data_IF_774855848994
#
_entry.id   IF_774855848994
#
_cell.length_a   1.000
_cell.length_b   1.000
_cell.length_c   1.000
_cell.angle_alpha   90.00
_cell.angle_beta   90.00
_cell.angle_gamma   90.00
#
_symmetry.space_group_name_H-M   'P 1'
#
loop_
_entity.id
_entity.type
_entity.pdbx_description
1 polymer ?
#
# COMPACT_ATOMS: atom_id res chain seq x y z
N UNK A 1 38.58 -8.38 -20.32
CA UNK A 1 39.12 -7.10 -19.55
C UNK A 1 38.24 -6.82 -18.05
N UNK A 2 38.37 -6.96 -17.52
CA UNK A 2 37.43 -6.85 -15.90
C UNK A 2 37.33 -5.58 -15.76
N UNK A 3 36.78 -4.12 -16.25
CA UNK A 3 37.01 -3.11 -15.71
C UNK A 3 36.24 -2.75 -14.90
N UNK A 4 37.36 -2.02 -13.76
CA UNK A 4 37.48 -1.61 -12.55
C UNK A 4 35.94 -0.84 -12.56
N UNK A 5 35.24 -1.01 -11.36
CA UNK A 5 34.06 -0.64 -10.81
C UNK A 5 34.09 0.88 -10.80
N UNK A 6 33.39 1.49 -11.09
CA UNK A 6 34.01 3.22 -11.10
C UNK A 6 33.31 3.11 -9.46
N UNK A 7 34.35 3.98 -8.71
CA UNK A 7 33.96 4.15 -7.00
C UNK A 7 32.60 4.89 -6.82
N UNK A 8 32.23 6.00 -8.13
CA UNK A 8 30.98 6.54 -8.27
C UNK A 8 29.59 6.07 -8.38
N UNK A 9 29.97 4.79 -9.27
CA UNK A 9 29.04 4.00 -9.17
C UNK A 9 28.44 2.96 -8.29
N UNK A 10 30.21 2.03 -7.54
CA UNK A 10 29.66 1.23 -6.85
C UNK A 10 29.18 1.99 -5.29
N UNK A 11 29.43 3.48 -5.08
CA UNK A 11 28.24 4.06 -4.18
C UNK A 11 27.17 4.22 -4.51
N UNK A 12 26.79 4.11 -5.82
CA UNK A 12 24.86 4.51 -5.69
C UNK A 12 24.62 2.91 -5.44
N UNK A 13 25.12 1.50 -6.11
CA UNK A 13 24.84 0.49 -5.97
C UNK A 13 24.66 0.30 -4.70
N UNK A 14 25.47 0.17 -3.34
CA UNK A 14 25.77 0.46 -1.85
C UNK A 14 24.29 1.46 -1.18
N UNK A 15 24.43 2.64 -1.59
CA UNK A 15 23.39 3.54 -1.24
C UNK A 15 21.64 2.93 -1.85
N UNK A 16 21.39 2.09 -2.81
CA UNK A 16 20.37 1.45 -3.25
C UNK A 16 19.79 0.20 -2.69
N UNK A 17 20.93 -0.47 -2.54
CA UNK A 17 21.03 -1.69 -1.51
C UNK A 17 20.95 -0.98 0.06
N UNK A 18 21.51 -0.40 0.46
CA UNK A 18 20.87 0.32 1.78
C UNK A 18 19.48 0.68 1.97
N UNK A 19 19.12 1.06 0.74
CA UNK A 19 17.50 1.91 1.18
C UNK A 19 16.40 0.34 1.15
N UNK A 20 17.06 -0.29 -0.10
CA UNK A 20 16.14 -1.41 -0.12
C UNK A 20 15.99 -2.29 2.08
N UNK A 21 17.31 -2.59 1.87
CA UNK A 21 17.51 -3.17 3.46
C UNK A 21 16.92 -1.77 4.37
N UNK A 22 16.63 -0.64 4.51
CA UNK A 22 15.77 -0.27 5.23
C UNK A 22 14.50 0.26 5.13
N UNK A 23 13.95 0.07 3.85
CA UNK A 23 12.77 0.25 3.46
C UNK A 23 12.01 -1.27 3.79
N UNK A 24 10.62 -1.14 4.24
CA UNK A 24 9.42 -2.06 4.62
C UNK A 24 8.77 -2.74 3.73
N UNK A 25 8.92 -1.52 2.12
CA UNK A 25 8.26 -2.11 0.99
C UNK A 25 9.15 -0.89 -0.49
N UNK A 26 8.85 -1.43 -1.69
CA UNK A 26 9.45 -0.86 -2.37
C UNK A 26 8.80 -0.98 -3.72
N UNK A 27 8.29 0.08 -4.14
CA UNK A 27 7.65 0.56 -5.04
C UNK A 27 8.24 1.31 -6.45
N UNK A 28 7.59 0.00 -7.63
CA UNK A 28 8.12 0.74 -8.69
C UNK A 28 7.13 1.25 -9.76
N UNK A 29 7.56 2.40 -10.02
CA UNK A 29 6.58 2.85 -10.70
C UNK A 29 7.33 3.51 -11.84
N UNK A 30 6.42 3.80 -13.46
CA UNK A 30 7.08 4.49 -14.04
C UNK A 30 6.35 5.91 -14.63
N UNK A 31 7.06 7.06 -15.56
CA UNK A 31 6.80 8.37 -15.09
C UNK A 31 6.96 9.15 -16.84
N UNK A 32 7.11 7.84 -17.45
CA UNK A 32 7.00 8.56 -18.92
C UNK A 32 6.69 9.41 -19.20
N UNK A 33 6.94 10.67 -19.25
CA UNK A 33 5.81 11.63 -20.37
C UNK A 33 5.50 12.62 -18.71
N UNK A 34 5.88 12.44 -17.94
CA UNK A 34 5.19 13.29 -16.73
C UNK A 34 5.94 14.82 -16.48
N UNK A 35 5.39 15.84 -15.83
CA UNK A 35 5.99 16.99 -16.46
C UNK A 35 6.58 17.17 -14.66
N UNK A 36 7.77 18.13 -14.81
CA UNK A 36 8.47 18.42 -13.43
C UNK A 36 7.87 18.64 -12.50
N UNK A 37 6.87 19.14 -12.56
CA UNK A 37 6.12 19.87 -11.91
C UNK A 37 4.68 18.70 -11.16
N UNK A 38 4.22 18.11 -11.75
CA UNK A 38 3.30 16.42 -11.42
C UNK A 38 4.26 15.81 -10.53
N UNK A 39 6.00 15.69 -10.89
CA UNK A 39 6.28 14.60 -10.28
C UNK A 39 7.18 15.29 -8.59
N UNK A 40 7.26 16.78 -8.56
CA UNK A 40 7.39 17.78 -7.94
C UNK A 40 6.14 16.96 -6.27
N UNK A 41 5.12 17.39 -6.74
CA UNK A 41 4.06 17.42 -6.12
C UNK A 41 4.06 15.94 -5.62
N UNK A 42 4.19 14.57 -6.85
CA UNK A 42 4.11 13.66 -6.16
C UNK A 42 5.19 13.21 -4.95
N UNK A 43 6.16 13.87 -4.98
CA UNK A 43 7.36 13.62 -3.92
C UNK A 43 6.92 13.95 -3.08
N UNK A 44 6.20 15.17 -2.41
CA UNK A 44 6.04 16.05 -1.32
C UNK A 44 4.55 15.56 -0.83
N UNK A 45 3.61 14.87 -1.20
CA UNK A 45 2.71 14.08 -1.18
C UNK A 45 3.22 12.61 -0.52
N UNK A 46 4.20 11.53 -1.01
CA UNK A 46 4.62 10.49 -0.53
C UNK A 46 5.68 10.51 0.69
N UNK A 47 6.21 12.25 0.35
CA UNK A 47 6.99 12.46 1.85
C UNK A 47 6.46 12.48 3.39
N UNK A 48 5.12 13.28 3.13
CA UNK A 48 4.17 13.19 4.39
C UNK A 48 3.33 11.63 4.63
N UNK A 49 3.70 10.56 3.70
CA UNK A 49 3.59 9.37 4.25
C UNK A 49 4.77 8.57 4.71
N UNK A 50 5.85 9.01 4.84
CA UNK A 50 7.39 8.66 5.01
C UNK A 50 7.86 7.87 3.86
N UNK A 51 7.90 8.10 2.52
CA UNK A 51 7.78 7.31 1.25
C UNK A 51 8.97 8.34 0.61
N UNK A 52 10.37 7.62 0.53
CA UNK A 52 11.19 8.84 -0.48
C UNK A 52 11.09 8.14 -1.90
N UNK A 53 10.78 8.83 -3.06
CA UNK A 53 10.38 8.99 -4.03
C UNK A 53 11.66 9.23 -4.85
N UNK A 54 12.69 8.05 -5.71
CA UNK A 54 13.53 8.61 -6.68
C UNK A 54 14.37 7.58 -7.36
N UNK A 55 14.62 8.20 -8.43
CA UNK A 55 15.14 8.14 -9.89
C UNK A 55 16.23 7.61 -10.07
N UNK A 56 16.78 6.09 -10.31
CA UNK A 56 17.91 5.53 -10.50
C UNK A 56 18.01 5.00 -12.47
N UNK A 57 19.42 4.74 -12.66
CA UNK A 57 19.41 3.93 -13.11
C UNK A 57 19.11 2.45 -13.41
N UNK A 58 18.58 2.21 -14.33
CA UNK A 58 18.05 0.25 -13.76
C UNK A 58 18.86 -0.32 -13.97
N UNK A 59 20.18 -0.62 -14.35
CA UNK A 59 21.39 -1.31 -14.30
C UNK A 59 21.90 -1.27 -13.14
N UNK A 60 21.88 -0.23 -12.12
CA UNK A 60 22.09 0.21 -10.77
C UNK A 60 21.42 -0.43 -10.13
N UNK A 61 20.54 -0.11 -10.47
CA UNK A 61 18.54 -0.29 -9.31
C UNK A 61 19.12 -1.94 -9.00
N UNK A 62 19.15 -2.70 -10.61
CA UNK A 62 19.10 -4.14 -10.34
C UNK A 62 20.19 -4.96 -9.73
N UNK A 63 21.59 -4.53 -9.95
CA UNK A 63 22.61 -4.71 -8.79
C UNK A 63 22.48 -4.53 -7.41
N UNK A 64 21.54 -3.09 -6.89
CA UNK A 64 21.58 -2.84 -5.67
C UNK A 64 20.07 -4.19 -5.25
N UNK A 65 19.41 -3.98 -5.79
CA UNK A 65 18.00 -5.02 -5.74
C UNK A 65 18.58 -6.54 -5.20
N UNK A 66 19.59 -6.98 -6.69
CA UNK A 66 20.04 -8.66 -6.27
C UNK A 66 20.99 -8.53 -5.06
N UNK A 67 21.61 -7.45 -5.00
CA UNK A 67 22.45 -7.65 -3.52
C UNK A 67 21.68 -7.07 -1.82
N UNK A 68 20.61 -6.85 -2.02
CA UNK A 68 19.65 -7.08 -1.32
C UNK A 68 18.64 -8.00 -1.12
N UNK A 69 18.84 -8.95 -2.18
CA UNK A 69 17.85 -10.60 -1.83
C UNK A 69 16.65 -10.39 -3.12
N UNK A 70 16.59 -9.09 -3.57
CA UNK A 70 14.92 -8.85 -4.25
C UNK A 70 15.09 -9.09 -5.71
N UNK A 71 15.55 -10.55 -6.57
CA UNK A 71 15.60 -10.49 -7.85
C UNK A 71 13.93 -10.41 -8.40
N UNK A 72 12.88 -10.86 -8.06
CA UNK A 72 12.26 -10.11 -8.77
C UNK A 72 11.34 -9.03 -9.26
N UNK A 73 12.06 -8.23 -8.73
CA UNK A 73 11.75 -6.73 -9.21
C UNK A 73 12.78 -6.65 -10.34
N UNK A 74 14.06 -7.17 -10.68
CA UNK A 74 14.96 -7.16 -12.09
C UNK A 74 14.05 -7.06 -13.42
N UNK A 75 12.74 -7.72 -13.48
CA UNK A 75 11.71 -8.01 -14.78
C UNK A 75 10.85 -6.42 -14.26
N UNK A 76 10.72 -6.11 -13.85
CA UNK A 76 10.01 -4.46 -13.86
C UNK A 76 10.83 -3.41 -13.75
N UNK A 77 12.60 -3.80 -13.75
CA UNK A 77 13.29 -2.50 -13.96
C UNK A 77 13.23 -2.21 -15.29
N UNK A 78 12.53 -2.29 -16.25
CA UNK A 78 12.90 -1.63 -18.09
C UNK A 78 11.76 -0.70 -18.01
N UNK A 79 12.57 0.07 -19.33
CA UNK A 79 11.90 1.53 -19.36
C UNK A 79 12.46 2.56 -18.25
N UNK A 80 11.74 3.93 -18.49
CA UNK A 80 11.97 5.39 -17.27
C UNK A 80 10.98 4.65 -16.03
N UNK A 81 11.59 4.24 -15.06
CA UNK A 81 11.05 3.63 -13.89
C UNK A 81 12.06 4.07 -12.62
N UNK A 82 11.16 4.86 -11.75
CA UNK A 82 11.45 5.40 -10.36
C UNK A 82 10.80 4.01 -9.61
N UNK A 83 11.68 4.27 -7.97
CA UNK A 83 11.46 3.79 -7.19
C UNK A 83 11.21 4.48 -5.70
N UNK A 84 10.36 4.00 -5.20
CA UNK A 84 9.63 4.65 -3.78
C UNK A 84 10.03 3.85 -2.78
N UNK A 85 11.01 4.03 -2.12
CA UNK A 85 10.95 3.41 -0.84
C UNK A 85 10.10 3.83 0.47
N UNK A 86 9.31 2.78 0.94
CA UNK A 86 8.42 3.01 2.01
C UNK A 86 9.21 2.41 3.29
N UNK A 87 8.85 3.72 4.30
CA UNK A 87 9.14 3.44 5.87
C UNK A 87 8.31 3.30 6.45
N UNK A 88 7.47 2.36 6.73
CA UNK A 88 6.23 2.14 7.54
C UNK A 88 4.90 1.63 6.95
N UNK A 89 3.84 2.59 6.39
CA UNK A 89 2.62 2.05 6.25
C UNK A 89 2.90 1.87 4.53
N UNK A 90 3.20 0.96 3.91
CA UNK A 90 2.98 0.62 2.06
C UNK A 90 1.38 0.61 1.89
N UNK A 91 0.20 0.69 2.90
CA UNK A 91 -0.92 0.63 2.01
C UNK A 91 -1.40 2.33 1.90
N UNK A 92 -0.90 3.48 2.15
CA UNK A 92 -1.03 4.24 2.36
C UNK A 92 -0.54 5.27 1.38
N UNK A 93 0.75 4.66 1.32
CA UNK A 93 1.58 4.94 -0.06
C UNK A 93 0.89 4.49 -1.20
N UNK A 94 0.44 3.19 -1.74
CA UNK A 94 -0.07 2.51 -2.58
C UNK A 94 -0.94 3.44 -2.50
N UNK A 95 -1.81 3.88 -1.88
CA UNK A 95 -3.18 4.57 -1.93
C UNK A 95 -2.66 6.20 -2.58
N UNK A 96 -1.58 6.60 -1.90
CA UNK A 96 -0.94 8.32 -2.81
C UNK A 96 -0.90 7.75 -3.64
N UNK A 97 -0.21 6.76 -4.39
CA UNK A 97 0.39 6.85 -5.44
C UNK A 97 -0.68 6.35 -6.96
N UNK A 98 -1.76 5.63 -6.20
CA UNK A 98 -3.11 5.02 -7.15
C UNK A 98 -3.94 6.50 -7.15
N UNK A 99 -3.83 7.38 -5.88
CA UNK A 99 -4.57 8.84 -6.79
C UNK A 99 -4.31 9.59 -7.48
N UNK A 100 -3.28 10.04 -7.29
CA UNK A 100 -2.22 10.33 -8.39
C UNK A 100 -1.75 9.73 -9.76
N UNK A 101 -2.15 8.43 -10.10
CA UNK A 101 -2.08 8.01 -11.12
C UNK A 101 -3.60 8.35 -11.72
N UNK A 102 -4.79 8.88 -10.84
CA UNK A 102 -5.99 8.88 -11.38
C UNK A 102 -5.68 10.67 -11.76
N UNK A 103 -5.18 11.27 -11.15
CA UNK A 103 -4.72 12.46 -11.52
C UNK A 103 -3.88 12.72 -13.29
N UNK A 104 -2.87 11.67 -13.00
CA UNK A 104 -2.05 11.77 -13.95
C UNK A 104 -2.12 10.27 -14.70
N UNK A 105 -2.70 9.99 -16.11
CA UNK A 105 -2.50 8.33 -16.36
C UNK A 105 -1.55 8.23 -17.21
N UNK A 106 -0.39 9.09 -16.91
CA UNK A 106 1.04 8.90 -17.43
C UNK A 106 2.13 8.34 -16.34
N UNK A 107 1.75 7.94 -15.06
CA UNK A 107 1.91 7.38 -13.89
C UNK A 107 1.40 5.76 -13.53
N UNK A 108 2.41 4.71 -14.16
CA UNK A 108 2.25 3.63 -13.90
C UNK A 108 2.70 2.79 -13.05
N UNK A 109 1.75 2.08 -12.12
CA UNK A 109 2.16 0.87 -11.27
C UNK A 109 2.70 -0.01 -11.86
N UNK A 110 4.03 -0.75 -11.99
CA UNK A 110 4.45 -1.78 -12.46
C UNK A 110 4.15 -3.29 -11.26
N UNK A 111 4.76 -2.91 -9.96
CA UNK A 111 4.79 -3.66 -8.80
C UNK A 111 5.57 -3.12 -8.01
N UNK A 112 6.44 -3.77 -6.99
CA UNK A 112 7.44 -3.43 -6.03
C UNK A 112 7.42 -5.07 -5.30
N UNK A 113 8.07 -4.57 -4.19
CA UNK A 113 8.38 -5.58 -3.25
C UNK A 113 7.84 -5.23 -1.34
N UNK A 114 6.40 -5.93 -0.85
CA UNK A 114 6.55 -5.68 0.09
C UNK A 114 6.75 -6.96 1.14
N UNK A 115 7.60 -6.56 1.95
CA UNK A 115 7.90 -7.71 3.06
C UNK A 115 8.61 -8.62 2.63
N UNK A 116 9.66 -8.28 1.53
CA UNK A 116 10.36 -9.45 0.91
C UNK A 116 9.70 -10.46 -0.06
N UNK A 117 8.41 -9.96 -0.54
CA UNK A 117 7.61 -10.69 -1.53
C UNK A 117 7.83 -9.84 -2.43
N UNK A 118 7.28 -9.88 -3.65
CA UNK A 118 7.47 -9.11 -5.34
C UNK A 118 5.81 -9.37 -5.19
N UNK A 119 5.31 -8.28 -5.69
CA UNK A 119 3.80 -7.55 -5.79
C UNK A 119 3.50 -7.19 -7.34
N UNK A 120 2.92 -7.67 -8.20
CA UNK A 120 2.52 -7.50 -9.24
C UNK A 120 1.60 -6.16 -9.07
N UNK A 121 0.80 -5.19 -10.21
CA UNK A 121 0.79 -4.15 -10.09
C UNK A 121 -1.29 -4.38 -9.94
N UNK A 122 -1.64 -5.11 -10.11
CA UNK A 122 -2.56 -5.59 -9.79
C UNK A 122 -3.00 -6.06 -8.22
N UNK A 123 -1.97 -6.66 -7.65
CA UNK A 123 -1.43 -6.86 -5.72
C UNK A 123 -1.20 -6.00 -5.64
N UNK A 124 -0.71 -4.69 -6.02
CA UNK A 124 -0.68 -2.80 -5.52
C UNK A 124 -2.03 -2.17 -5.59
N UNK A 125 -3.08 -2.56 -6.68
CA UNK A 125 -4.26 -1.76 -6.48
C UNK A 125 -5.15 -2.53 -5.09
N UNK A 126 -4.94 -3.50 -5.22
CA UNK A 126 -5.53 -4.28 -4.32
C UNK A 126 -4.92 -3.54 -2.86
N UNK A 127 -3.51 -3.49 -2.54
CA UNK A 127 -3.14 -2.85 -1.54
C UNK A 127 -3.78 -1.55 -1.26
N UNK A 128 -3.73 -0.76 -2.34
CA UNK A 128 -4.28 0.35 -2.20
C UNK A 128 -6.10 0.73 -1.54
N UNK A 129 -6.68 -0.29 -2.16
CA UNK A 129 -7.70 -0.09 -1.57
C UNK A 129 -7.77 -0.55 -0.06
N UNK A 130 -7.07 -1.32 0.24
CA UNK A 130 -6.55 -1.63 2.22
C UNK A 130 -6.94 -0.58 2.95
N UNK A 131 -7.69 -0.42 3.72
CA UNK A 131 -7.32 0.44 4.91
C UNK A 131 -6.48 0.46 5.50
N UNK A 132 -6.13 1.75 6.81
CA UNK A 132 -4.85 1.71 7.02
C UNK A 132 -4.57 0.65 8.32
N UNK A 133 -3.26 0.41 8.88
CA UNK A 133 -3.58 -0.58 10.01
C UNK A 133 -4.27 -0.93 10.95
N UNK A 134 -5.10 0.05 11.59
CA UNK A 134 -5.30 0.49 12.90
C UNK A 134 -7.26 -0.18 12.65
N UNK A 135 -7.03 0.32 11.77
CA UNK A 135 -8.75 -0.12 11.06
C UNK A 135 -8.67 -1.25 10.77
N UNK A 136 -8.06 -2.13 10.20
CA UNK A 136 -7.97 -3.54 9.92
C UNK A 136 -7.44 -4.37 11.09
N UNK A 137 -6.76 -3.84 12.34
CA UNK A 137 -7.02 -4.24 13.50
C UNK A 137 -8.25 -4.24 14.34
N UNK A 138 -9.19 -3.15 13.94
CA UNK A 138 -10.07 -2.71 14.48
C UNK A 138 -11.30 -3.86 14.05
N UNK A 139 -11.13 -4.33 12.43
CA UNK A 139 -11.94 -4.94 12.01
C UNK A 139 -11.74 -6.18 12.37
N UNK A 140 -10.67 -6.52 12.61
CA UNK A 140 -10.58 -7.96 13.27
C UNK A 140 -10.73 -8.26 14.04
N UNK A 141 -10.48 -7.63 14.94
CA UNK A 141 -11.53 -7.25 16.34
C UNK A 141 -12.66 -7.85 16.62
N UNK A 142 -13.50 -6.88 15.88
CA UNK A 142 -15.00 -6.67 15.55
C UNK A 142 -15.08 -8.10 14.99
N UNK A 143 -14.42 -8.64 13.89
CA UNK A 143 -14.69 -9.69 13.10
C UNK A 143 -14.94 -11.38 14.45
N UNK A 144 -14.01 -11.03 15.52
CA UNK A 144 -13.65 -12.31 16.66
C UNK A 144 -14.74 -11.78 17.41
N UNK A 145 -15.51 -10.73 17.67
CA UNK A 145 -16.43 -10.72 18.54
C UNK A 145 -17.88 -10.89 18.00
N UNK A 146 -18.00 -10.62 17.00
CA UNK A 146 -19.38 -11.26 15.93
C UNK A 146 -19.68 -12.00 16.56
N UNK A 147 -19.64 -13.50 16.59
CA UNK A 147 -19.72 -14.64 17.13
C UNK A 147 -20.96 -14.73 18.42
N UNK A 148 -20.10 -14.05 19.41
CA UNK A 148 -20.62 -13.87 20.41
C UNK A 148 -21.64 -12.76 21.02
N UNK A 149 -21.24 -11.80 20.15
CA UNK A 149 -22.36 -10.76 19.87
C UNK A 149 -23.75 -11.48 19.13
N UNK A 150 -23.63 -12.02 17.95
CA UNK A 150 -24.49 -12.74 17.12
C UNK A 150 -25.18 -13.98 18.05
N UNK A 151 -24.68 -14.59 19.26
CA UNK A 151 -25.37 -15.69 19.97
C UNK A 151 -25.93 -14.60 21.23
N UNK A 152 -25.26 -13.63 21.57
CA UNK A 152 -26.15 -12.70 22.65
C UNK A 152 -27.85 -12.33 22.29
N UNK A 153 -27.45 -11.67 20.94
CA UNK A 153 -28.04 -11.15 20.19
C UNK A 153 -29.53 -12.07 19.88
N UNK A 154 -29.26 -13.11 19.72
CA UNK A 154 -30.45 -14.47 19.47
C UNK A 154 -31.21 -14.99 20.52
N UNK A 155 -30.16 -14.96 21.41
CA UNK A 155 -30.57 -15.27 23.19
C UNK A 155 -32.10 -14.33 23.06
N UNK A 156 -31.49 -13.34 23.12
CA UNK A 156 -32.64 -11.92 23.61
C UNK A 156 -33.54 -11.48 22.49
N UNK A 157 -33.27 -11.70 21.38
CA UNK A 157 -34.33 -11.82 20.42
C UNK A 157 -35.75 -12.31 20.61
N UNK A 158 -36.05 -13.18 21.27
CA UNK A 158 -37.50 -13.44 21.55
C UNK A 158 -38.33 -12.57 22.94
N UNK A 159 -37.20 -12.22 23.93
CA UNK A 159 -37.68 -10.86 24.63
C UNK A 159 -37.92 -10.19 24.46
N UNK A 160 -37.24 -9.53 23.31
CA UNK A 160 -37.36 -8.24 22.29
C UNK A 160 -38.85 -8.27 21.42
N UNK A 161 -39.22 -9.62 21.18
CA UNK A 161 -40.32 -9.56 20.00
C UNK A 161 -41.31 -9.45 20.92
N UNK A 162 -41.73 -9.97 22.12
CA UNK A 162 -42.59 -10.03 23.08
C UNK A 162 -42.44 -8.57 23.65
N UNK A 163 -41.11 -7.55 23.95
CA UNK A 163 -41.62 -5.89 24.61
C UNK A 163 -42.00 -4.94 23.41
N UNK A 164 -41.44 -5.18 21.67
CA UNK A 164 -42.48 -4.81 21.25
C UNK A 164 -43.78 -5.21 20.72
N UNK A 165 -44.23 -6.68 20.52
CA UNK A 165 -45.38 -6.89 20.42
C UNK A 165 -46.51 -6.01 21.60
N UNK A 166 -46.28 -5.98 23.01
CA UNK A 166 -46.52 -5.25 23.86
C UNK A 166 -46.90 -4.07 23.95
N UNK A 167 -45.65 -3.17 23.10
CA UNK A 167 -46.04 -1.83 22.49
C UNK A 167 -46.34 -1.56 21.79
N UNK A 168 -46.63 -2.42 20.22
CA UNK A 168 -47.29 -2.11 19.33
C UNK A 168 -49.17 -2.21 19.81
N UNK A 169 -49.22 -3.19 20.87
CA UNK A 169 -50.61 -3.10 21.20
C UNK A 169 -51.20 -1.85 21.99
N UNK A 170 -50.04 -1.37 22.25
CA UNK A 170 -50.51 -0.06 23.45
C UNK A 170 -50.29 0.94 22.76
N UNK A 171 -49.88 1.31 21.21
CA UNK A 171 -49.88 2.27 20.47
C UNK A 171 -51.45 2.68 19.88
N UNK A 172 -51.37 1.06 19.28
CA UNK A 172 -52.96 0.84 18.79
C UNK A 172 -53.76 0.87 19.85
N UNK A 173 -54.12 1.05 20.91
CA UNK A 173 -55.60 1.51 21.46
C UNK A 173 -55.19 2.55 21.96
N UNK A 174 -54.60 3.39 22.08
CA UNK A 174 -53.79 4.97 22.21
C UNK A 174 -54.66 5.43 21.31
N UNK A 175 -54.10 4.75 19.88
CA UNK A 175 -54.80 5.35 18.83
C UNK A 175 -56.27 5.34 17.83
N UNK A 176 -56.88 4.70 19.00
CA UNK A 176 -58.37 3.50 18.66
C UNK A 176 -59.40 4.73 19.62
#
# INVERSE_FOLDING_TARGET
MATTPNAAKTAVVAEVAAKFAAADAALVTEYRGMSVGSLAKLRRSLTVHGAEYKVYKNTLARFGATKAGFEGLNDMLVGPTAITFVKGDASAVAKALRDHAVENPLLLLKGGVIGGKTVDARELKVLADLPPREVLLAQFAGMLQAPLNKTANLLQAPMRKVAYGLKSLIESKEAA
#
